data_IF_201182836066
#
_entry.id   IF_201182836066
#
_cell.length_a   1.000
_cell.length_b   1.000
_cell.length_c   1.000
_cell.angle_alpha   90.00
_cell.angle_beta   90.00
_cell.angle_gamma   90.00
#
_symmetry.space_group_name_H-M   'P 1'
#
loop_
_entity.id
_entity.type
_entity.pdbx_description
1 polymer ?
#
# COMPACT_ATOMS: atom_id res chain seq x y z
N UNK A 1 -18.66 54.70 24.38
CA UNK A 1 -17.30 54.61 24.86
C UNK A 1 -17.24 53.46 25.30
N UNK A 2 -17.17 52.10 24.93
CA UNK A 2 -17.05 50.68 25.28
C UNK A 2 -16.02 50.01 25.64
N UNK A 3 -15.44 49.92 26.68
CA UNK A 3 -14.62 49.07 27.40
C UNK A 3 -14.52 47.78 26.60
N UNK A 4 -13.23 48.03 25.55
CA UNK A 4 -12.63 46.67 25.45
C UNK A 4 -11.63 45.64 26.15
N UNK A 5 -12.73 44.42 27.00
CA UNK A 5 -11.96 43.86 27.52
C UNK A 5 -10.47 43.42 27.25
N UNK A 6 -9.58 44.08 28.24
CA UNK A 6 -8.32 43.45 28.29
C UNK A 6 -8.07 42.16 28.47
N UNK A 7 -7.72 41.65 26.82
CA UNK A 7 -7.67 39.95 27.08
C UNK A 7 -6.17 39.62 27.57
N UNK A 8 -6.73 39.08 29.38
CA UNK A 8 -5.26 38.18 29.91
C UNK A 8 -4.25 37.51 28.78
N UNK A 9 -3.21 38.12 28.40
CA UNK A 9 -2.11 37.71 27.56
C UNK A 9 -1.67 36.27 28.03
N UNK A 10 -1.28 36.10 29.31
CA UNK A 10 -0.76 34.84 30.26
C UNK A 10 -1.70 33.98 30.31
N UNK A 11 -3.05 34.03 30.20
CA UNK A 11 -4.13 32.77 29.55
C UNK A 11 -3.84 31.84 28.13
N UNK A 12 -3.30 32.93 27.42
CA UNK A 12 -3.40 32.31 26.01
C UNK A 12 -2.49 31.36 26.13
N UNK A 13 -0.68 32.20 26.43
CA UNK A 13 0.46 31.30 26.27
C UNK A 13 0.13 29.98 26.92
N UNK A 14 -0.13 30.17 28.54
CA UNK A 14 -0.40 28.60 29.31
C UNK A 14 -1.07 27.41 28.71
N UNK A 15 -2.17 28.13 27.92
CA UNK A 15 -2.73 27.12 27.09
C UNK A 15 -2.48 26.87 26.30
N UNK A 16 -1.81 27.24 25.33
CA UNK A 16 -0.76 26.74 23.96
C UNK A 16 0.01 26.26 24.20
N UNK A 17 1.16 25.91 25.48
CA UNK A 17 1.43 25.28 25.99
C UNK A 17 1.53 24.12 26.31
N UNK A 18 0.24 23.99 27.46
CA UNK A 18 -0.52 22.50 27.86
C UNK A 18 -0.76 21.74 26.37
N UNK A 19 -1.71 22.75 25.46
CA UNK A 19 -2.01 22.07 23.76
C UNK A 19 -0.30 21.52 23.17
N UNK A 20 -0.39 21.96 23.46
CA UNK A 20 1.30 21.73 22.49
C UNK A 20 2.22 20.07 23.43
N UNK A 21 1.76 20.30 25.01
CA UNK A 21 2.46 19.06 25.69
C UNK A 21 1.39 17.98 25.61
N UNK A 22 -0.45 18.22 25.60
CA UNK A 22 -0.80 16.76 24.93
C UNK A 22 -0.94 16.45 23.95
N UNK A 23 -0.34 17.34 23.10
CA UNK A 23 0.01 16.65 21.80
C UNK A 23 1.04 15.87 21.50
N UNK A 24 1.92 16.31 21.83
CA UNK A 24 3.39 15.65 22.26
C UNK A 24 3.03 14.25 23.14
N UNK A 25 2.29 14.36 23.98
CA UNK A 25 2.13 13.28 25.10
C UNK A 25 1.28 12.16 24.21
N UNK A 26 0.05 13.00 23.89
CA UNK A 26 -0.73 11.39 22.62
C UNK A 26 -0.14 10.85 21.79
N UNK A 27 0.73 12.02 20.54
CA UNK A 27 1.29 11.44 20.14
C UNK A 27 2.66 10.73 20.36
N UNK A 28 3.18 10.78 21.03
CA UNK A 28 3.82 9.57 21.70
C UNK A 28 3.46 8.11 21.90
N UNK A 29 2.68 8.30 22.86
CA UNK A 29 1.47 7.21 23.26
C UNK A 29 1.31 6.32 22.23
N UNK A 30 0.57 6.96 20.82
CA UNK A 30 0.21 6.81 19.42
C UNK A 30 1.48 5.94 18.86
N UNK A 31 2.77 6.84 18.97
CA UNK A 31 3.72 5.59 18.61
C UNK A 31 4.23 4.84 19.29
N UNK A 32 4.41 4.76 20.62
CA UNK A 32 4.83 3.81 21.78
C UNK A 32 4.60 2.32 20.95
N UNK A 33 3.13 1.85 20.68
CA UNK A 33 2.56 0.09 20.22
C UNK A 33 4.37 0.16 19.27
N UNK A 34 4.39 0.96 18.25
CA UNK A 34 5.29 0.89 17.21
C UNK A 34 6.35 0.30 17.71
N UNK A 35 6.86 1.50 18.13
CA UNK A 35 8.62 0.92 19.19
C UNK A 35 8.77 0.10 20.15
N UNK A 36 7.52 -0.32 20.90
CA UNK A 36 7.85 -1.23 21.60
C UNK A 36 8.05 -2.52 20.67
N UNK A 37 6.84 -2.62 19.67
CA UNK A 37 6.70 -4.01 18.83
C UNK A 37 8.00 -3.95 18.30
N UNK A 38 8.60 -3.19 17.55
CA UNK A 38 9.93 -3.13 16.73
C UNK A 38 11.20 -3.64 17.65
N UNK A 39 11.19 -3.02 18.73
CA UNK A 39 12.48 -3.16 19.57
C UNK A 39 12.50 -4.54 20.44
N UNK A 40 11.73 -4.97 20.53
CA UNK A 40 11.29 -6.39 20.80
C UNK A 40 10.78 -7.47 19.67
N UNK A 41 10.39 -6.61 18.35
CA UNK A 41 10.88 -8.21 17.78
C UNK A 41 11.36 -8.09 17.07
N UNK A 42 12.28 -6.76 16.60
CA UNK A 42 13.03 -7.10 14.85
C UNK A 42 14.39 -6.01 16.23
N UNK A 43 14.39 -5.76 17.24
CA UNK A 43 15.82 -5.15 17.65
C UNK A 43 16.38 -3.45 17.38
N UNK A 44 15.28 -3.10 16.54
CA UNK A 44 14.90 -1.79 16.27
C UNK A 44 13.80 -0.84 16.62
N UNK A 45 13.73 -0.29 18.22
CA UNK A 45 12.34 0.29 18.30
C UNK A 45 12.62 1.91 17.79
N UNK A 46 13.35 2.40 16.79
CA UNK A 46 13.02 3.63 16.55
C UNK A 46 13.28 3.50 14.79
N UNK A 47 12.90 2.06 13.86
CA UNK A 47 12.33 1.72 13.10
C UNK A 47 11.37 2.08 11.88
N UNK A 48 9.99 3.12 12.59
CA UNK A 48 9.73 3.69 11.72
C UNK A 48 10.14 5.17 11.75
N UNK A 49 11.01 5.56 12.28
CA UNK A 49 11.38 6.85 11.75
C UNK A 49 13.04 6.60 11.47
N UNK A 50 13.94 5.91 11.81
CA UNK A 50 15.47 5.71 11.48
C UNK A 50 15.22 3.95 11.06
N UNK A 51 15.99 3.74 9.95
CA UNK A 51 15.91 2.60 10.00
C UNK A 51 17.50 2.67 9.18
N UNK A 52 18.51 1.58 9.88
CA UNK A 52 19.69 1.63 9.33
C UNK A 52 20.13 1.03 7.95
N UNK A 53 18.52 0.43 7.27
CA UNK A 53 18.93 -0.07 5.85
C UNK A 53 18.51 1.09 4.59
N UNK A 54 17.21 1.84 5.18
CA UNK A 54 16.95 2.84 3.82
C UNK A 54 15.73 4.08 5.37
N UNK A 55 16.27 5.61 5.13
CA UNK A 55 15.53 5.83 5.74
C UNK A 55 13.79 5.93 5.36
N UNK A 56 12.79 6.22 6.21
CA UNK A 56 11.52 6.26 5.61
C UNK A 56 11.24 7.12 4.27
N UNK A 57 12.21 8.05 4.43
CA UNK A 57 12.04 8.84 3.33
C UNK A 57 12.81 9.08 2.15
N UNK A 58 13.57 7.61 2.28
CA UNK A 58 14.43 7.37 1.17
C UNK A 58 13.15 6.51 -0.25
N UNK A 59 12.34 5.81 0.94
CA UNK A 59 11.54 5.09 0.21
C UNK A 59 11.03 4.99 -0.84
N UNK A 60 10.91 6.54 -1.40
CA UNK A 60 9.97 7.41 -2.05
C UNK A 60 11.00 7.01 -3.73
N UNK A 61 11.98 6.54 -3.84
CA UNK A 61 12.99 6.25 -4.94
C UNK A 61 12.50 4.99 -5.15
N UNK A 62 12.85 4.23 -4.63
CA UNK A 62 12.47 2.58 -4.20
C UNK A 62 11.20 2.19 -4.95
N UNK A 63 9.99 2.94 -5.00
CA UNK A 63 8.60 2.99 -5.53
C UNK A 63 8.34 3.21 -7.01
N UNK A 64 9.27 4.72 -7.13
CA UNK A 64 9.30 5.30 -8.24
C UNK A 64 10.27 6.17 -8.35
N UNK A 65 10.94 6.22 -10.09
CA UNK A 65 11.72 7.37 -10.21
C UNK A 65 11.58 8.54 -10.14
N UNK A 66 12.18 9.62 -10.06
CA UNK A 66 12.16 10.83 -9.56
C UNK A 66 11.43 11.59 -10.85
N UNK A 67 10.91 11.08 -11.90
CA UNK A 67 10.35 11.48 -12.76
C UNK A 67 9.01 11.00 -12.75
N UNK A 68 8.84 10.27 -12.42
CA UNK A 68 7.24 9.74 -12.53
C UNK A 68 6.95 10.27 -11.39
N UNK A 69 7.85 10.31 -10.19
CA UNK A 69 7.36 11.07 -8.98
C UNK A 69 6.85 12.54 -9.44
N UNK A 70 7.51 13.08 -9.59
CA UNK A 70 7.22 14.89 -10.25
C UNK A 70 6.16 14.39 -10.68
N UNK A 71 5.54 13.84 -11.79
CA UNK A 71 4.25 13.79 -12.53
C UNK A 71 3.05 13.40 -11.79
N UNK A 72 3.34 12.30 -10.56
CA UNK A 72 2.15 12.34 -9.84
C UNK A 72 2.40 13.50 -8.46
N UNK A 73 3.21 14.31 -8.47
CA UNK A 73 2.97 15.55 -7.63
C UNK A 73 2.25 16.12 -8.79
N UNK A 74 2.16 16.35 -9.76
CA UNK A 74 1.65 17.76 -10.52
C UNK A 74 -0.30 17.20 -10.63
N UNK A 75 -0.24 15.88 -10.53
CA UNK A 75 -1.82 15.02 -10.84
C UNK A 75 -1.80 15.24 -9.65
N UNK A 76 -1.42 14.98 -8.20
CA UNK A 76 -2.17 14.51 -6.97
C UNK A 76 -3.10 14.93 -6.25
N UNK A 77 -3.92 16.29 -6.93
CA UNK A 77 -4.91 16.56 -6.33
C UNK A 77 -6.14 15.94 -6.98
N UNK A 78 -5.74 15.78 -8.33
CA UNK A 78 -6.79 14.90 -9.40
C UNK A 78 -6.64 13.38 -8.82
N UNK A 79 -5.59 13.14 -9.09
CA UNK A 79 -5.26 11.68 -8.24
C UNK A 79 -5.73 11.19 -6.70
N UNK A 80 -6.02 11.51 -6.16
CA UNK A 80 -6.92 11.21 -5.07
C UNK A 80 -8.47 11.08 -5.02
N UNK A 81 -8.94 11.92 -6.03
CA UNK A 81 -10.65 11.36 -6.27
C UNK A 81 -10.46 10.74 -7.38
N UNK A 82 -9.98 10.57 -9.03
CA UNK A 82 -10.31 9.92 -10.00
C UNK A 82 -8.70 9.14 -10.03
N UNK A 83 -8.02 9.10 -9.37
CA UNK A 83 -6.76 7.91 -9.73
C UNK A 83 -7.22 6.71 -9.65
N UNK A 84 -6.02 6.00 -10.20
CA UNK A 84 -5.81 4.46 -9.74
C UNK A 84 -4.33 4.17 -9.93
N UNK A 85 -4.12 4.31 -8.81
CA UNK A 85 -2.24 3.68 -8.82
C UNK A 85 -1.90 2.28 -8.39
N UNK A 86 -1.34 1.73 -8.73
CA UNK A 86 -0.37 0.31 -8.13
C UNK A 86 -0.67 0.48 -6.52
N UNK A 87 -1.25 0.09 -5.58
CA UNK A 87 -0.76 0.02 -4.09
C UNK A 87 -1.88 0.97 -3.24
N UNK A 88 -2.79 1.39 -4.18
CA UNK A 88 -3.38 2.81 -3.85
C UNK A 88 -4.39 2.33 -2.90
N UNK A 89 -5.24 1.33 -3.57
CA UNK A 89 -6.38 0.63 -2.76
C UNK A 89 -7.82 1.00 -2.50
N UNK A 90 -8.06 2.34 -3.11
CA UNK A 90 -9.03 3.08 -3.36
C UNK A 90 -8.92 4.80 -3.59
N UNK A 91 -9.66 5.54 -3.96
CA UNK A 91 -10.15 6.52 -4.09
C UNK A 91 -10.85 7.30 -2.93
N UNK A 92 -10.46 8.61 -2.60
CA UNK A 92 -11.11 9.11 -2.19
C UNK A 92 -12.64 9.60 -2.57
N UNK A 93 -13.86 9.96 -1.82
CA UNK A 93 -15.39 10.72 -2.74
C UNK A 93 -15.25 11.52 -3.22
N UNK A 94 -15.68 11.66 -4.75
CA UNK A 94 -15.69 12.52 -5.24
C UNK A 94 -17.06 13.37 -5.31
N UNK A 95 -17.20 13.24 -4.04
CA UNK A 95 -18.29 14.04 -3.28
C UNK A 95 -17.61 15.19 -2.61
N UNK A 96 -16.62 14.80 -2.10
CA UNK A 96 -15.53 15.95 -1.54
C UNK A 96 -15.26 16.96 -2.00
N UNK A 97 -14.45 16.94 -3.19
CA UNK A 97 -14.76 18.49 -4.26
C UNK A 97 -15.70 19.04 -4.50
N UNK A 98 -16.97 18.07 -4.29
CA UNK A 98 -18.24 18.50 -5.27
C UNK A 98 -18.99 19.20 -4.39
N UNK A 99 -18.63 19.01 -3.07
CA UNK A 99 -19.32 19.39 -1.97
C UNK A 99 -18.70 20.94 -1.15
N UNK A 100 -17.13 20.95 -1.52
CA UNK A 100 -16.44 21.80 -0.94
C UNK A 100 -17.14 23.51 -1.42
N UNK A 101 -17.47 23.65 -2.77
CA UNK A 101 -18.24 25.20 -2.87
C UNK A 101 -19.50 25.40 -2.33
N UNK A 102 -20.33 24.61 -1.88
CA UNK A 102 -21.21 24.59 -0.89
C UNK A 102 -20.93 25.39 0.24
N UNK A 103 -19.95 25.50 0.56
CA UNK A 103 -19.53 26.10 2.30
C UNK A 103 -19.05 27.44 1.81
N UNK A 104 -19.11 28.10 0.36
CA UNK A 104 -18.97 29.80 -0.20
C UNK A 104 -20.49 30.08 0.19
N UNK A 105 -21.50 29.50 0.16
CA UNK A 105 -23.41 29.54 0.30
C UNK A 105 -23.15 29.75 2.11
N UNK A 106 -22.43 29.70 2.68
CA UNK A 106 -22.49 29.59 4.67
C UNK A 106 -21.78 31.46 4.14
N UNK A 107 -22.65 32.26 4.83
CA UNK A 107 -22.37 33.70 5.05
C UNK A 107 -20.78 33.87 5.64
N UNK A 108 -20.27 34.95 5.98
CA UNK A 108 -19.58 35.85 7.13
C UNK A 108 -19.53 34.15 8.29
N UNK A 109 -18.29 33.70 7.52
CA UNK A 109 -17.49 32.66 8.48
C UNK A 109 -15.98 33.09 9.57
N UNK A 110 -16.46 33.43 10.82
CA UNK A 110 -15.40 33.25 10.81
C UNK A 110 -14.17 32.29 10.87
N UNK A 111 -13.34 32.71 9.79
CA UNK A 111 -11.89 32.19 9.90
C UNK A 111 -11.10 31.24 10.30
N UNK A 112 -11.24 32.12 11.73
CA UNK A 112 -9.79 31.91 12.59
C UNK A 112 -10.81 30.92 13.91
N UNK A 113 -12.07 31.58 13.89
CA UNK A 113 -12.69 30.60 15.09
C UNK A 113 -13.28 29.44 14.87
N UNK A 114 -13.67 29.38 13.62
CA UNK A 114 -14.18 28.14 13.48
C UNK A 114 -13.48 26.94 13.11
N UNK A 115 -13.87 26.05 14.21
CA UNK A 115 -13.43 24.88 14.53
C UNK A 115 -13.29 23.71 12.78
N UNK A 116 -14.16 23.96 12.13
CA UNK A 116 -14.08 23.51 10.51
C UNK A 116 -13.58 24.09 9.92
N UNK A 117 -12.85 25.56 9.66
CA UNK A 117 -11.73 25.45 9.41
C UNK A 117 -10.32 25.50 9.72
N UNK A 118 -10.34 25.56 11.29
CA UNK A 118 -9.38 24.69 11.63
C UNK A 118 -9.00 23.10 11.25
N UNK A 119 -10.09 22.44 11.44
CA UNK A 119 -9.82 20.76 10.77
C UNK A 119 -9.12 21.56 9.46
N UNK A 120 -9.93 21.64 8.71
CA UNK A 120 -9.95 21.37 7.19
C UNK A 120 -8.37 22.08 6.58
N UNK A 121 -7.92 22.92 7.35
CA UNK A 121 -6.08 23.57 7.36
C UNK A 121 -5.42 22.63 7.83
N UNK A 122 -5.69 22.12 8.73
CA UNK A 122 -4.87 20.48 9.46
C UNK A 122 -4.48 19.74 8.47
N UNK A 123 -5.84 19.20 8.24
CA UNK A 123 -6.26 18.13 7.09
C UNK A 123 -5.52 18.48 5.84
N UNK A 124 -5.44 19.79 5.22
CA UNK A 124 -5.02 19.59 3.75
C UNK A 124 -3.12 20.11 4.37
N UNK A 125 -2.91 21.29 5.33
CA UNK A 125 -1.31 20.56 6.03
C UNK A 125 -1.44 18.98 6.12
N UNK A 126 -1.38 18.31 6.19
CA UNK A 126 -1.60 16.71 6.89
C UNK A 126 -1.33 16.23 5.25
N UNK A 127 -2.13 16.07 4.55
CA UNK A 127 -2.08 16.16 3.07
C UNK A 127 -0.54 16.53 2.69
N UNK A 128 -0.23 17.82 2.45
CA UNK A 128 0.72 18.57 1.96
C UNK A 128 1.75 18.08 2.47
N UNK A 129 2.20 17.46 3.86
CA UNK A 129 3.71 17.18 4.70
C UNK A 129 3.53 16.32 3.93
N UNK A 130 2.79 15.33 4.10
CA UNK A 130 2.35 13.91 3.21
C UNK A 130 3.10 13.69 1.80
N UNK A 131 3.15 14.55 1.08
CA UNK A 131 3.06 15.27 -0.39
C UNK A 131 4.61 15.25 -0.47
N UNK A 132 5.23 15.97 0.23
CA UNK A 132 6.63 16.77 0.56
C UNK A 132 7.31 15.41 1.30
N UNK A 133 7.03 15.08 2.40
CA UNK A 133 8.07 13.85 2.99
C UNK A 133 7.81 12.64 2.20
N UNK A 134 6.98 12.13 1.69
CA UNK A 134 6.53 11.02 1.02
C UNK A 134 5.85 10.50 -0.44
N UNK A 135 6.53 11.53 -1.16
CA UNK A 135 6.12 12.20 -2.24
C UNK A 135 5.86 10.55 -3.59
N UNK A 136 6.62 9.63 -3.48
CA UNK A 136 6.61 8.54 -4.23
C UNK A 136 5.87 7.45 -3.55
N UNK A 137 5.38 7.83 -2.55
CA UNK A 137 4.23 6.92 -1.64
C UNK A 137 2.87 7.49 -1.79
N UNK A 138 2.31 7.25 -3.26
CA UNK A 138 0.79 7.15 -3.21
C UNK A 138 -0.06 6.45 -2.88
N UNK A 139 -0.09 5.80 -1.53
CA UNK A 139 -1.11 4.79 -0.75
C UNK A 139 -1.89 5.39 0.33
N UNK A 140 -3.22 5.84 -0.07
CA UNK A 140 -4.38 6.51 0.60
C UNK A 140 -4.80 6.05 2.02
N UNK A 141 -3.95 5.00 2.20
CA UNK A 141 -4.09 4.29 3.68
C UNK A 141 -3.27 5.09 4.47
N UNK A 142 -1.97 5.29 4.14
CA UNK A 142 -0.77 6.25 4.76
C UNK A 142 -1.04 7.63 5.59
N UNK A 143 -2.23 7.96 5.05
CA UNK A 143 -2.40 9.69 5.40
C UNK A 143 -4.13 9.61 4.82
N UNK A 144 -4.51 8.61 5.40
CA UNK A 144 -6.35 8.53 5.72
C UNK A 144 -6.58 9.26 6.19
N UNK A 145 -6.24 9.56 7.78
CA UNK A 145 -6.73 10.20 8.76
C UNK A 145 -6.55 11.79 8.18
N UNK A 146 -5.77 12.69 7.97
CA UNK A 146 -5.91 13.76 7.25
C UNK A 146 -7.15 13.82 6.19
N UNK A 147 -6.97 12.63 5.27
CA UNK A 147 -8.17 12.63 4.07
C UNK A 147 -9.34 12.41 4.98
N UNK A 148 -9.77 11.77 5.84
CA UNK A 148 -11.14 11.48 6.27
C UNK A 148 -11.69 12.99 7.11
N UNK A 149 -10.73 14.00 7.48
CA UNK A 149 -11.10 14.78 8.01
C UNK A 149 -11.68 15.96 7.37
N UNK A 150 -11.24 16.01 5.74
CA UNK A 150 -11.81 16.73 4.99
C UNK A 150 -13.47 16.25 4.22
N UNK A 151 -13.33 14.94 4.67
CA UNK A 151 -15.20 14.92 4.69
C UNK A 151 -16.09 15.56 5.29
N UNK A 152 -15.48 16.57 6.51
CA UNK A 152 -16.34 17.12 7.30
C UNK A 152 -16.61 18.47 6.49
N UNK A 153 -15.65 19.32 6.35
CA UNK A 153 -15.83 20.14 5.73
C UNK A 153 -17.25 20.09 4.20
N UNK A 154 -16.87 19.13 3.57
CA UNK A 154 -18.16 18.94 2.45
C UNK A 154 -19.29 18.54 3.29
N UNK A 155 -19.13 17.50 4.03
CA UNK A 155 -20.27 17.19 4.55
C UNK A 155 -21.16 18.55 4.92
N UNK A 156 -20.45 19.48 5.91
CA UNK A 156 -20.97 20.45 6.33
C UNK A 156 -21.79 20.98 5.22
N UNK A 157 -21.10 21.64 4.32
CA UNK A 157 -21.01 21.75 2.98
C UNK A 157 -22.55 21.64 2.11
N UNK A 158 -22.72 20.46 2.33
CA UNK A 158 -23.80 19.39 2.07
C UNK A 158 -25.58 19.80 2.62
N UNK A 159 -25.01 19.62 3.70
CA UNK A 159 -25.93 19.34 4.96
C UNK A 159 -26.27 21.49 5.06
N UNK A 160 -25.39 22.31 4.71
CA UNK A 160 -26.42 23.76 4.97
C UNK A 160 -26.73 23.85 3.01
N UNK A 161 -26.84 23.06 2.64
CA UNK A 161 -27.55 23.32 0.90
C UNK A 161 -28.56 22.57 1.11
N UNK A 162 -28.64 22.47 1.85
CA UNK A 162 -29.95 21.35 2.86
C UNK A 162 -30.95 21.46 3.53
N UNK A 163 -30.62 22.24 4.65
CA UNK A 163 -30.94 23.15 5.49
C UNK A 163 -31.21 24.68 5.05
N UNK A 164 -30.67 25.44 4.33
CA UNK A 164 -30.65 26.50 4.25
C UNK A 164 -31.84 27.09 3.33
N UNK A 165 -32.39 25.72 2.49
CA UNK A 165 -34.24 26.04 2.05
C UNK A 165 -33.83 26.91 1.10
N UNK A 166 -33.07 27.49 0.22
CA UNK A 166 -32.34 28.50 -0.60
C UNK A 166 -33.05 28.36 -1.95
N UNK A 167 -32.75 26.77 -2.48
CA UNK A 167 -33.37 26.12 -3.78
C UNK A 167 -33.55 24.34 -3.49
N UNK A 168 -35.23 24.59 -4.01
CA UNK A 168 -35.48 22.98 -4.29
C UNK A 168 -34.51 22.07 -5.08
N UNK A 169 -33.77 23.04 -6.32
CA UNK A 169 -32.81 22.35 -6.85
C UNK A 169 -31.67 21.40 -6.64
N UNK A 170 -31.31 22.61 -5.66
CA UNK A 170 -29.63 22.39 -4.73
C UNK A 170 -29.94 21.39 -3.83
N UNK A 171 -30.93 20.84 -3.35
CA UNK A 171 -30.88 19.88 -2.17
C UNK A 171 -31.57 18.38 -3.41
N UNK A 172 -32.07 18.63 -4.45
CA UNK A 172 -32.43 17.45 -5.02
C UNK A 172 -30.77 17.35 -5.71
N UNK A 173 -30.12 18.06 -6.12
CA UNK A 173 -28.93 17.83 -6.89
C UNK A 173 -28.01 17.42 -5.64
N UNK A 174 -28.01 17.49 -4.46
CA UNK A 174 -26.82 16.86 -3.24
C UNK A 174 -27.85 15.79 -3.49
N UNK A 175 -29.19 15.40 -3.13
CA UNK A 175 -29.47 13.79 -2.91
C UNK A 175 -29.09 12.85 -3.93
N UNK A 176 -29.32 13.51 -5.42
CA UNK A 176 -28.97 12.64 -6.46
C UNK A 176 -27.12 12.29 -6.52
N UNK A 177 -26.56 13.46 -5.92
CA UNK A 177 -24.78 13.06 -5.76
C UNK A 177 -24.70 12.01 -4.33
N UNK A 178 -25.38 11.94 -3.36
CA UNK A 178 -25.45 11.07 -2.21
C UNK A 178 -25.96 9.68 -2.99
N UNK A 179 -27.41 9.54 -3.71
CA UNK A 179 -27.43 8.24 -4.03
C UNK A 179 -26.13 7.64 -5.31
N UNK A 180 -26.03 8.78 -6.08
CA UNK A 180 -24.85 8.35 -7.04
C UNK A 180 -23.68 7.63 -6.73
N UNK A 181 -23.41 8.18 -5.68
CA UNK A 181 -21.98 7.96 -4.88
C UNK A 181 -22.22 6.90 -3.76
N UNK A 182 -23.15 6.55 -3.16
CA UNK A 182 -23.51 5.01 -2.54
C UNK A 182 -24.06 4.00 -4.21
N UNK A 183 -24.67 4.42 -4.92
CA UNK A 183 -25.21 3.57 -5.62
C UNK A 183 -23.49 2.70 -6.53
N UNK A 184 -22.58 3.86 -6.62
CA UNK A 184 -21.15 3.55 -7.14
C UNK A 184 -19.96 3.04 -5.87
N UNK A 185 -20.60 3.29 -4.47
CA UNK A 185 -20.03 2.71 -3.71
C UNK A 185 -20.29 0.84 -3.57
N UNK A 186 -21.78 0.63 -3.73
CA UNK A 186 -22.19 -0.31 -3.98
C UNK A 186 -22.05 -1.46 -5.17
N UNK A 187 -22.08 -1.05 -5.49
CA UNK A 187 -21.63 -1.70 -7.23
C UNK A 187 -20.26 -2.10 -7.10
N UNK A 188 -19.48 -1.14 -6.30
CA UNK A 188 -18.14 -2.15 -6.43
C UNK A 188 -17.70 -3.57 -5.62
N UNK A 189 -18.12 -3.67 -4.54
CA UNK A 189 -17.85 -4.53 -3.35
C UNK A 189 -18.87 -5.83 -3.91
N UNK A 190 -19.57 -5.82 -5.05
CA UNK A 190 -20.71 -6.98 -5.29
C UNK A 190 -20.15 -8.46 -5.30
N UNK A 191 -18.63 -8.68 -5.77
CA UNK A 191 -17.65 -9.54 -5.78
C UNK A 191 -17.64 -10.53 -4.12
N UNK A 192 -16.76 -9.29 -3.69
CA UNK A 192 -16.01 -9.42 -2.33
C UNK A 192 -16.68 -9.68 -1.22
N UNK A 193 -18.32 -8.93 -1.28
CA UNK A 193 -18.88 -9.54 -0.20
C UNK A 193 -19.43 -11.20 -0.50
N UNK A 194 -20.05 -11.05 -1.41
CA UNK A 194 -20.31 -12.41 -1.32
C UNK A 194 -19.35 -13.54 -1.04
N UNK A 195 -18.08 -13.13 -1.53
CA UNK A 195 -16.87 -13.70 -1.90
C UNK A 195 -16.48 -14.08 0.08
N UNK A 196 -16.51 -12.73 0.48
CA UNK A 196 -15.70 -13.12 2.03
C UNK A 196 -16.91 -13.88 3.14
N UNK A 197 -18.29 -13.71 2.18
CA UNK A 197 -19.41 -14.26 3.26
C UNK A 197 -19.19 -15.86 2.74
N UNK A 198 -18.95 -16.14 1.66
CA UNK A 198 -18.57 -18.26 1.29
C UNK A 198 -17.33 -18.26 2.51
N UNK A 199 -16.53 -17.84 2.52
CA UNK A 199 -15.30 -18.17 3.49
C UNK A 199 -15.45 -17.87 4.56
N UNK A 200 -16.15 -17.05 5.48
CA UNK A 200 -16.77 -17.24 6.47
C UNK A 200 -17.66 -17.92 7.08
N UNK A 201 -18.90 -18.74 5.89
CA UNK A 201 -19.65 -19.79 5.67
C UNK A 201 -18.33 -21.09 5.21
N UNK A 202 -17.20 -21.37 5.40
CA UNK A 202 -16.46 -22.54 4.78
C UNK A 202 -16.84 -22.93 3.74
N UNK A 203 -17.73 -22.17 2.70
CA UNK A 203 -18.24 -22.06 1.41
C UNK A 203 -16.87 -22.22 0.49
N UNK A 204 -16.01 -21.59 1.09
CA UNK A 204 -14.97 -21.21 -0.05
C UNK A 204 -13.43 -20.81 0.40
N UNK A 205 -12.17 -21.49 -0.02
CA UNK A 205 -10.87 -21.33 0.95
C UNK A 205 -10.19 -20.71 0.36
N UNK A 206 -9.39 -19.84 1.27
CA UNK A 206 -8.22 -19.07 0.59
C UNK A 206 -8.08 -18.35 -0.48
N UNK A 207 -7.61 -19.43 -1.32
CA UNK A 207 -7.58 -19.35 -2.79
C UNK A 207 -8.82 -18.55 -3.53
N UNK A 208 -10.11 -19.24 -3.49
CA UNK A 208 -11.52 -18.94 -3.88
C UNK A 208 -11.73 -17.52 -3.43
N UNK A 209 -11.08 -16.89 -2.80
CA UNK A 209 -11.72 -15.47 -1.80
C UNK A 209 -10.60 -14.50 -1.86
N UNK A 210 -9.25 -15.11 -2.21
CA UNK A 210 -7.68 -14.22 -2.05
C UNK A 210 -7.54 -13.80 -3.71
N UNK A 211 -6.85 -12.91 -3.91
CA UNK A 211 -6.38 -12.61 -5.47
C UNK A 211 -5.01 -13.38 -5.42
N UNK A 212 -4.68 -13.32 -6.44
CA UNK A 212 -3.64 -14.46 -7.10
C UNK A 212 -2.18 -14.87 -6.25
N UNK A 213 -2.21 -13.92 -4.96
CA UNK A 213 -1.10 -14.08 -4.49
C UNK A 213 -1.57 -15.37 -3.38
N UNK A 214 -2.75 -15.43 -2.74
CA UNK A 214 -3.39 -16.33 -1.97
C UNK A 214 -3.49 -17.92 -2.43
N UNK A 215 -3.53 -18.02 -3.77
CA UNK A 215 -3.22 -19.26 -4.34
C UNK A 215 -1.96 -19.28 -4.79
N UNK A 216 -0.95 -18.43 -5.24
CA UNK A 216 0.55 -19.11 -4.91
C UNK A 216 1.01 -19.41 -3.52
N UNK A 217 0.33 -19.01 -2.37
CA UNK A 217 0.58 -19.25 -0.95
C UNK A 217 0.16 -21.19 -0.93
N UNK A 218 -0.77 -20.72 -1.52
CA UNK A 218 -1.82 -22.22 -0.65
C UNK A 218 -1.00 -23.44 -1.90
N UNK A 219 0.01 -22.86 -3.68
CA UNK A 219 0.54 -23.60 -4.29
C UNK A 219 1.47 -24.28 -3.40
N UNK A 220 2.35 -23.60 -2.61
CA UNK A 220 3.56 -23.78 -2.43
C UNK A 220 3.39 -24.51 -0.83
N UNK A 221 2.05 -23.87 0.00
CA UNK A 221 1.54 -24.90 1.03
C UNK A 221 1.11 -26.25 0.97
N UNK A 222 0.88 -26.64 -0.33
CA UNK A 222 0.76 -28.00 -0.61
C UNK A 222 1.36 -28.89 -1.28
N UNK A 223 2.33 -28.21 -1.90
CA UNK A 223 4.09 -29.11 -2.31
C UNK A 223 5.09 -28.66 -1.63
N UNK A 224 5.20 -28.33 -0.42
CA UNK A 224 6.41 -27.73 0.61
C UNK A 224 5.62 -28.85 1.68
N UNK A 225 7.11 -29.06 1.90
CA UNK A 225 7.14 -30.36 3.18
C UNK A 225 8.21 -29.13 4.35
N UNK A 226 7.93 -29.29 5.93
CA UNK A 226 8.18 -28.61 6.72
C UNK A 226 9.86 -28.47 6.44
N UNK A 227 10.14 -26.94 6.81
CA UNK A 227 11.65 -26.55 6.94
C UNK A 227 12.23 -26.61 5.82
N UNK A 228 11.23 -26.41 4.51
CA UNK A 228 11.78 -25.95 3.43
C UNK A 228 12.08 -24.70 3.05
N UNK A 229 13.00 -23.91 2.08
CA UNK A 229 12.79 -22.46 2.33
C UNK A 229 12.12 -22.13 0.88
N UNK A 230 11.67 -21.00 1.32
CA UNK A 230 10.96 -20.14 0.01
C UNK A 230 11.54 -18.70 0.25
N UNK A 231 11.88 -18.50 -1.26
CA UNK A 231 12.46 -17.32 -2.12
C UNK A 231 11.22 -16.46 -1.69
N UNK A 232 11.22 -15.33 -1.57
CA UNK A 232 10.06 -13.91 -1.84
C UNK A 232 10.53 -13.47 -2.89
N UNK A 233 10.22 -13.42 -4.09
CA UNK A 233 10.17 -12.52 -5.22
C UNK A 233 8.88 -11.55 -4.96
N UNK A 234 8.37 -11.47 -4.08
CA UNK A 234 6.52 -10.84 -3.59
C UNK A 234 6.43 -10.74 -2.18
N UNK A 235 6.32 -9.15 -2.16
CA UNK A 235 5.62 -8.97 -0.65
C UNK A 235 4.44 -9.59 -0.03
N UNK A 236 3.85 -10.19 -0.45
CA UNK A 236 2.81 -11.35 -0.02
C UNK A 236 3.08 -12.54 0.09
N UNK A 237 3.76 -12.69 1.53
CA UNK A 237 4.28 -13.50 1.99
C UNK A 237 3.10 -13.94 3.33
N UNK A 238 1.91 -13.38 3.46
CA UNK A 238 1.06 -13.70 4.33
C UNK A 238 -0.06 -15.21 4.08
N UNK A 239 -0.04 -15.87 3.07
CA UNK A 239 -0.36 -16.75 2.93
C UNK A 239 0.47 -18.06 3.24
N UNK A 240 1.59 -18.31 3.00
CA UNK A 240 2.05 -19.11 3.22
C UNK A 240 1.64 -19.65 4.85
N UNK A 241 2.06 -21.02 5.24
CA UNK A 241 2.16 -21.76 6.94
C UNK A 241 3.00 -21.25 7.59
N UNK A 242 3.00 -21.15 8.57
CA UNK A 242 3.80 -20.42 9.86
C UNK A 242 5.57 -20.93 9.38
N UNK A 243 5.28 -22.34 8.89
CA UNK A 243 6.59 -23.20 9.10
C UNK A 243 7.69 -22.58 8.12
N UNK A 244 6.87 -22.62 6.69
CA UNK A 244 7.23 -21.89 5.29
C UNK A 244 7.80 -20.06 5.55
N UNK A 245 6.79 -19.71 6.57
CA UNK A 245 7.13 -17.80 7.00
C UNK A 245 8.11 -17.39 7.51
N UNK A 246 8.76 -18.98 8.78
CA UNK A 246 9.88 -18.84 9.38
C UNK A 246 11.22 -19.27 8.55
N UNK A 247 11.09 -19.74 7.28
CA UNK A 247 11.97 -20.44 6.37
C UNK A 247 11.89 -19.40 5.25
N UNK A 248 11.47 -18.16 5.28
CA UNK A 248 11.19 -17.44 4.18
C UNK A 248 12.77 -16.73 3.89
N UNK A 249 13.08 -16.36 3.08
CA UNK A 249 14.31 -15.41 2.37
C UNK A 249 14.27 -14.11 3.07
N UNK A 250 15.13 -13.97 3.54
CA UNK A 250 15.56 -12.19 4.51
C UNK A 250 15.74 -11.42 3.93
N UNK A 251 16.26 -10.33 4.77
CA UNK A 251 16.58 -8.98 3.95
C UNK A 251 18.15 -9.31 3.36
N UNK A 252 19.01 -10.13 4.76
CA UNK A 252 20.25 -10.83 4.04
C UNK A 252 20.22 -11.41 3.24
N UNK A 253 19.00 -12.75 2.61
CA UNK A 253 19.19 -12.99 1.44
C UNK A 253 19.74 -12.00 -0.04
N UNK A 254 18.67 -10.94 0.43
CA UNK A 254 18.16 -9.82 -1.10
C UNK A 254 19.74 -9.06 -1.30
N UNK A 255 20.25 -8.91 0.30
CA UNK A 255 21.97 -8.56 0.35
C UNK A 255 22.57 -9.00 -0.79
N UNK A 256 22.86 -10.31 -0.60
CA UNK A 256 23.53 -11.48 -0.98
C UNK A 256 23.48 -11.65 -2.35
N UNK A 257 22.50 -11.66 -2.99
CA UNK A 257 21.46 -11.66 -4.36
C UNK A 257 22.27 -10.50 -5.24
N UNK A 258 21.96 -9.40 -4.12
CA UNK A 258 22.47 -8.09 -5.16
C UNK A 258 24.03 -8.03 -5.09
N UNK A 259 24.84 -8.75 -4.29
CA UNK A 259 26.17 -8.55 -4.72
C UNK A 259 26.64 -9.72 -5.50
N UNK A 260 25.83 -10.47 -5.71
CA UNK A 260 26.05 -10.95 -6.98
C UNK A 260 26.31 -10.67 -8.48
N UNK A 261 26.86 -10.85 -9.59
CA UNK A 261 27.01 -9.94 -10.53
C UNK A 261 26.07 -10.51 -11.58
N UNK A 262 26.03 -12.08 -11.91
CA UNK A 262 25.41 -12.90 -12.87
C UNK A 262 24.26 -13.57 -12.62
N UNK A 263 23.10 -13.48 -13.36
CA UNK A 263 21.58 -14.45 -12.86
C UNK A 263 22.07 -15.65 -12.42
N UNK A 264 23.20 -16.36 -13.62
CA UNK A 264 23.66 -17.47 -12.88
C UNK A 264 23.94 -17.72 -11.12
N UNK A 265 24.96 -16.92 -10.94
CA UNK A 265 25.27 -16.88 -10.10
C UNK A 265 24.25 -16.68 -8.74
N UNK A 266 23.32 -16.05 -8.98
CA UNK A 266 22.07 -15.55 -7.79
C UNK A 266 21.18 -16.85 -7.96
N UNK A 267 20.93 -17.72 -9.11
CA UNK A 267 20.07 -18.84 -9.37
C UNK A 267 21.00 -19.83 -8.44
N UNK A 268 22.47 -19.58 -8.64
CA UNK A 268 23.16 -20.74 -8.11
C UNK A 268 23.07 -20.67 -6.27
N UNK A 269 23.19 -19.38 -5.61
CA UNK A 269 23.27 -18.92 -4.68
C UNK A 269 21.71 -19.75 -3.88
N UNK A 270 21.02 -19.12 -4.63
CA UNK A 270 19.08 -19.41 -3.67
C UNK A 270 19.15 -21.27 -3.97
N UNK A 271 19.81 -21.92 -4.82
CA UNK A 271 19.87 -23.39 -5.10
C UNK A 271 20.45 -24.09 -3.58
N UNK A 272 21.75 -23.36 -3.57
CA UNK A 272 23.02 -23.48 -2.41
C UNK A 272 22.53 -23.23 -1.09
N UNK A 273 21.90 -22.25 -0.60
CA UNK A 273 21.19 -22.06 0.48
C UNK A 273 20.24 -22.23 0.73
N UNK A 274 19.32 -23.57 0.05
CA UNK A 274 18.47 -24.07 0.14
C UNK A 274 17.06 -23.75 0.13
N UNK A 275 16.41 -23.03 -0.60
CA UNK A 275 15.85 -22.23 -1.05
C UNK A 275 15.11 -23.44 -2.65
N UNK A 276 14.29 -24.01 -2.00
CA UNK A 276 13.28 -25.15 -2.70
C UNK A 276 11.83 -24.62 -4.04
N UNK A 277 11.79 -23.20 -3.11
CA UNK A 277 10.61 -22.55 -3.93
C UNK A 277 10.97 -20.82 -3.95
N UNK A 278 10.46 -20.51 -5.37
CA UNK A 278 10.69 -19.34 -5.68
C UNK A 278 9.62 -18.18 -6.02
N UNK A 279 8.69 -17.45 -5.31
CA UNK A 279 7.90 -16.76 -5.45
C UNK A 279 7.54 -15.66 -6.09
N UNK A 280 7.17 -15.46 -7.28
CA UNK A 280 7.14 -14.05 -7.99
C UNK A 280 6.11 -13.77 -8.26
N UNK A 281 6.04 -12.19 -8.02
CA UNK A 281 4.91 -11.34 -8.45
C UNK A 281 5.39 -10.33 -9.38
N UNK A 282 4.46 -9.63 -10.23
CA UNK A 282 4.85 -8.75 -11.25
C UNK A 282 4.99 -7.43 -10.67
N UNK A 283 5.18 -7.69 -9.48
CA UNK A 283 5.72 -6.39 -8.56
C UNK A 283 6.78 -6.53 -7.93
N UNK A 284 7.65 -7.23 -8.33
CA UNK A 284 8.54 -7.20 -8.25
C UNK A 284 9.16 -8.30 -9.14
N UNK A 285 9.11 -7.57 -10.23
CA UNK A 285 9.96 -8.50 -11.53
C UNK A 285 9.07 -8.27 -13.09
N UNK A 286 9.97 -8.23 -14.40
CA UNK A 286 8.46 -8.31 -15.18
C UNK A 286 8.81 -9.75 -16.21
N UNK A 287 8.03 -10.50 -16.31
CA UNK A 287 7.67 -12.15 -17.12
C UNK A 287 7.49 -11.28 -18.80
N UNK A 288 8.15 -12.29 -19.38
CA UNK A 288 8.08 -12.48 -21.04
C UNK A 288 6.82 -12.62 -21.43
N UNK A 289 5.91 -12.21 -22.28
CA UNK A 289 5.00 -12.84 -22.92
C UNK A 289 4.80 -13.84 -22.95
N UNK A 290 5.99 -14.51 -23.49
CA UNK A 290 5.76 -16.28 -23.50
C UNK A 290 5.72 -16.96 -22.26
N UNK A 291 6.03 -16.27 -21.11
CA UNK A 291 6.15 -16.96 -19.87
C UNK A 291 7.40 -17.85 -19.66
N UNK A 292 7.86 -18.11 -20.87
CA UNK A 292 9.66 -18.66 -20.44
C UNK A 292 10.17 -17.98 -19.80
N UNK A 293 10.35 -16.48 -19.39
CA UNK A 293 11.62 -15.86 -19.04
C UNK A 293 10.90 -14.70 -17.90
N UNK A 294 11.48 -15.20 -16.76
CA UNK A 294 10.70 -14.29 -15.32
C UNK A 294 12.20 -13.90 -15.34
N UNK A 295 12.03 -12.50 -15.64
CA UNK A 295 13.14 -11.29 -14.63
C UNK A 295 13.01 -10.73 -13.08
N UNK A 296 13.51 -11.28 -12.19
CA UNK A 296 12.73 -10.83 -10.92
C UNK A 296 13.76 -9.37 -10.62
N UNK A 297 12.84 -8.53 -10.36
CA UNK A 297 13.50 -6.85 -10.26
C UNK A 297 13.16 -6.51 -9.02
N UNK A 298 13.40 -7.82 -8.11
CA UNK A 298 14.00 -7.38 -6.18
C UNK A 298 14.66 -7.01 -5.76
N UNK A 299 15.18 -5.49 -5.06
CA UNK A 299 16.22 -5.13 -4.16
C UNK A 299 16.96 -4.74 -5.57
N UNK A 300 16.94 -4.12 -6.81
CA UNK A 300 17.91 -4.26 -7.57
C UNK A 300 18.65 -5.30 -8.55
N UNK A 301 18.42 -6.48 -7.69
CA UNK A 301 19.00 -7.94 -8.09
C UNK A 301 17.76 -8.15 -9.08
N UNK A 302 18.15 -8.09 -10.50
CA UNK A 302 17.11 -9.59 -11.50
C UNK A 302 17.62 -10.76 -11.19
N UNK A 303 16.85 -11.73 -11.77
CA UNK A 303 16.81 -12.93 -11.63
C UNK A 303 16.22 -13.60 -13.02
N UNK A 304 17.11 -13.75 -14.05
CA UNK A 304 16.33 -14.02 -15.26
C UNK A 304 16.40 -15.80 -15.62
N UNK A 305 14.85 -16.00 -15.74
CA UNK A 305 15.53 -17.81 -15.96
C UNK A 305 15.88 -17.98 -17.37
N UNK A 306 16.20 -17.58 -17.90
CA UNK A 306 16.97 -17.64 -19.08
C UNK A 306 18.35 -18.24 -19.08
N UNK A 307 18.84 -17.64 -18.14
CA UNK A 307 19.99 -17.62 -16.91
C UNK A 307 20.83 -18.74 -16.58
N UNK A 308 20.16 -19.57 -16.22
CA UNK A 308 20.39 -21.30 -15.34
C UNK A 308 21.84 -21.74 -15.07
N UNK A 309 22.53 -22.02 -14.30
CA UNK A 309 23.55 -22.77 -14.51
C UNK A 309 22.90 -24.05 -15.09
N UNK A 310 23.79 -24.90 -15.84
CA UNK A 310 23.88 -26.20 -16.58
C UNK A 310 22.74 -27.24 -15.92
N UNK A 311 23.32 -27.24 -14.75
CA UNK A 311 22.67 -27.86 -13.71
C UNK A 311 21.88 -28.30 -12.88
N UNK A 312 21.20 -26.74 -13.22
CA UNK A 312 19.75 -26.45 -12.36
C UNK A 312 18.57 -26.57 -13.29
N UNK A 313 17.58 -27.20 -12.83
CA UNK A 313 16.44 -26.84 -13.71
C UNK A 313 15.11 -26.14 -12.57
N UNK A 314 14.39 -25.21 -13.35
CA UNK A 314 13.42 -24.44 -12.89
C UNK A 314 11.92 -25.06 -13.34
N UNK A 315 11.08 -25.34 -12.40
CA UNK A 315 9.58 -25.82 -13.28
C UNK A 315 8.66 -25.29 -12.20
N UNK A 316 8.04 -24.55 -12.83
CA UNK A 316 6.51 -23.81 -12.98
C UNK A 316 5.62 -24.82 -12.06
N UNK A 317 5.32 -24.47 -11.15
CA UNK A 317 4.08 -25.25 -10.07
C UNK A 317 2.74 -24.35 -10.42
N UNK A 318 3.15 -23.28 -10.28
CA UNK A 318 1.90 -22.31 -10.33
C UNK A 318 2.31 -21.34 -11.62
N UNK A 319 1.34 -20.70 -12.86
CA UNK A 319 1.82 -19.62 -13.51
C UNK A 319 -0.11 -19.55 -13.44
N UNK A 320 -0.27 -18.11 -13.64
CA UNK A 320 -1.88 -17.14 -13.39
C UNK A 320 -1.22 -15.77 -13.82
N UNK A 321 -2.22 -14.95 -15.10
CA UNK A 321 -1.78 -13.68 -15.63
C UNK A 321 -3.71 -13.37 -15.15
N UNK A 322 -3.31 -11.88 -15.63
CA UNK A 322 -4.89 -11.17 -15.49
C UNK A 322 -5.33 -11.70 -16.95
N UNK A 323 -6.45 -12.47 -17.04
CA UNK A 323 -7.66 -12.76 -18.14
C UNK A 323 -8.17 -11.39 -19.14
N UNK A 324 -7.35 -10.50 -18.75
CA UNK A 324 -8.40 -9.20 -19.46
C UNK A 324 -7.40 -8.27 -19.78
N UNK A 325 -5.75 -8.30 -18.94
CA UNK A 325 -5.42 -6.86 -19.96
C UNK A 325 -3.87 -7.70 -20.71
N UNK A 326 -3.56 -6.81 -21.82
CA UNK A 326 -2.74 -6.86 -22.89
C UNK A 326 -1.50 -7.06 -21.85
N UNK A 327 -1.16 -6.81 -21.11
CA UNK A 327 0.36 -7.25 -20.45
C UNK A 327 0.20 -8.43 -19.74
N UNK A 328 1.49 -8.67 -20.00
CA UNK A 328 2.01 -10.42 -19.17
C UNK A 328 2.08 -10.13 -18.04
N UNK A 329 1.29 -9.84 -17.05
CA UNK A 329 1.60 -9.64 -15.62
C UNK A 329 1.46 -10.86 -15.20
N UNK A 330 2.76 -11.95 -14.95
CA UNK A 330 2.40 -13.32 -14.35
C UNK A 330 2.72 -13.39 -13.18
N UNK A 331 2.01 -13.54 -12.21
CA UNK A 331 2.53 -14.52 -10.92
C UNK A 331 2.60 -15.93 -11.25
N UNK A 332 3.77 -16.03 -10.96
CA UNK A 332 4.50 -17.68 -10.98
C UNK A 332 4.85 -18.03 -9.29
N UNK A 333 5.07 -19.44 -9.34
CA UNK A 333 5.75 -20.21 -8.16
C UNK A 333 6.76 -21.31 -9.00
N UNK A 334 7.82 -21.39 -8.57
CA UNK A 334 9.07 -22.10 -9.66
C UNK A 334 9.82 -23.36 -8.27
N UNK A 335 9.95 -24.27 -8.36
CA UNK A 335 10.45 -25.62 -7.75
C UNK A 335 11.85 -25.23 -8.57
N UNK A 336 12.65 -25.64 -7.09
CA UNK A 336 14.36 -25.86 -8.10
C UNK A 336 14.73 -26.78 -7.69
N UNK A 337 15.38 -27.81 -8.77
CA UNK A 337 15.41 -28.79 -8.66
C UNK A 337 17.18 -29.13 -9.43
N UNK A 338 17.88 -30.31 -9.28
CA UNK A 338 19.18 -30.48 -9.44
C UNK A 338 18.90 -31.23 -10.80
N UNK A 339 19.49 -30.96 -12.42
CA UNK A 339 19.08 -32.03 -13.58
C UNK A 339 20.00 -33.16 -13.32
N UNK A 340 18.83 -34.76 -13.06
CA UNK A 340 19.58 -35.80 -13.32
C UNK A 340 20.99 -35.66 -14.18
N UNK A 341 22.06 -36.91 -13.34
CA UNK A 341 23.30 -36.63 -14.15
C UNK A 341 23.11 -37.19 -15.64
N UNK A 342 21.62 -38.37 -15.78
CA UNK A 342 21.59 -38.56 -17.27
C UNK A 342 20.92 -37.49 -18.13
N UNK A 343 20.06 -36.22 -17.61
CA UNK A 343 19.47 -35.34 -17.96
C UNK A 343 20.94 -34.20 -19.06
N UNK A 344 22.02 -34.46 -17.75
CA UNK A 344 22.97 -33.75 -18.12
C UNK A 344 23.86 -34.28 -18.99
N UNK A 345 24.26 -35.69 -19.62
CA UNK A 345 24.52 -36.10 -20.43
C UNK A 345 23.87 -36.31 -22.11
N UNK A 346 22.97 -35.71 -21.88
CA UNK A 346 22.13 -35.69 -22.88
C UNK A 346 22.70 -34.43 -23.49
N UNK A 347 22.40 -33.28 -22.44
CA UNK A 347 21.90 -31.84 -23.10
C UNK A 347 24.20 -31.68 -23.59
N UNK A 348 25.06 -32.79 -22.53
CA UNK A 348 26.65 -32.03 -23.09
C UNK A 348 26.69 -32.62 -24.94
#
# INVERSE_FOLDING_TARGET
MGFAPRGDRRGVLGGMVLCCLLLVGFGALAVLPSVLKNGLLFGEPLAPFVTKAQSFLQQADLWRGAEATRHLLSIYPMALFLGQFQGMYGVMSVLIPAFFPLLLLRGRVSWVRSTLVQLTAVSVAGVALWAVFQPGVFALRYFLPPLLLLTLPAARGAEYAFAAGRSRSLRIGVLICLVMAMAATFNRPKGHVGDAMKYVLGRATQADVGDFPARMGETVNSHATAGQRVFLGTPFCYFLRADLLASAGGQDDFAALRALKTDEQRWEYLYREGFRYVMVSPQGGSISPDGANCVIHRGGATLDSTRLPAWLEITPIFREGPKHHSSPILYAVYVLKRKSEEKLKAES
#
